data_IF_402387046106
#
_entry.id   IF_402387046106
#
_cell.length_a   1.000
_cell.length_b   1.000
_cell.length_c   1.000
_cell.angle_alpha   90.00
_cell.angle_beta   90.00
_cell.angle_gamma   90.00
#
_symmetry.space_group_name_H-M   'P 1'
#
loop_
_entity.id
_entity.type
_entity.pdbx_description
1 polymer ?
#
# COMPACT_ATOMS: atom_id res chain seq x y z
N UNK A 1 16.45 -13.87 -0.12
CA UNK A 1 15.10 -13.76 -0.27
C UNK A 1 14.87 -13.88 -1.91
N UNK A 2 13.34 -14.31 -2.06
CA UNK A 2 12.81 -15.01 -3.45
C UNK A 2 11.77 -14.10 -4.24
N UNK A 3 12.14 -12.97 -4.57
CA UNK A 3 10.65 -12.51 -5.31
C UNK A 3 10.22 -12.75 -6.73
N UNK A 4 9.19 -12.84 -6.76
CA UNK A 4 8.44 -13.18 -7.99
C UNK A 4 7.47 -12.17 -8.30
N UNK A 5 7.53 -12.06 -9.22
CA UNK A 5 6.77 -10.72 -10.26
C UNK A 5 5.52 -11.79 -11.08
N UNK A 6 3.75 -11.17 -11.25
CA UNK A 6 3.00 -11.70 -11.75
C UNK A 6 2.83 -10.60 -12.79
N UNK A 7 2.12 -10.90 -13.94
CA UNK A 7 1.78 -10.21 -15.04
C UNK A 7 0.80 -10.52 -15.22
N UNK A 8 -0.23 -9.99 -15.82
CA UNK A 8 -1.71 -10.52 -16.94
C UNK A 8 -1.52 -9.80 -17.75
N UNK A 9 -1.20 -10.36 -18.56
CA UNK A 9 -0.65 -10.15 -20.04
C UNK A 9 -1.92 -10.08 -20.98
N UNK A 10 -2.58 -8.99 -21.53
CA UNK A 10 -4.14 -9.15 -21.86
C UNK A 10 -3.92 -9.70 -23.60
N UNK A 11 -4.72 -10.85 -23.67
CA UNK A 11 -4.99 -11.87 -24.76
C UNK A 11 -4.63 -11.29 -26.28
N UNK A 12 -4.71 -10.24 -26.45
CA UNK A 12 -4.47 -9.52 -27.95
C UNK A 12 -2.81 -9.14 -27.83
N UNK A 13 -1.88 -9.05 -27.13
CA UNK A 13 -0.47 -9.01 -27.42
C UNK A 13 0.18 -10.39 -26.57
N UNK A 14 -0.08 -11.11 -25.98
CA UNK A 14 0.24 -12.50 -26.14
C UNK A 14 1.51 -12.91 -26.51
N UNK A 15 0.92 -13.19 -28.35
CA UNK A 15 1.60 -13.59 -29.39
C UNK A 15 2.98 -13.10 -29.32
N UNK A 16 2.84 -11.41 -28.64
CA UNK A 16 4.69 -10.54 -28.89
C UNK A 16 5.43 -11.35 -27.87
N UNK A 17 4.86 -12.01 -26.84
CA UNK A 17 5.85 -12.75 -26.12
C UNK A 17 6.98 -14.04 -26.31
N UNK A 18 8.19 -13.94 -26.34
CA UNK A 18 8.81 -15.25 -26.54
C UNK A 18 8.10 -16.43 -25.93
N UNK A 19 8.32 -17.85 -26.91
CA UNK A 19 7.44 -19.12 -26.13
C UNK A 19 8.71 -20.20 -26.50
N UNK A 20 8.58 -20.99 -25.79
CA UNK A 20 7.59 -21.15 -24.70
C UNK A 20 7.94 -20.65 -23.04
N UNK A 21 6.67 -19.89 -22.32
CA UNK A 21 6.88 -18.68 -21.16
C UNK A 21 6.32 -19.76 -20.14
N UNK A 22 5.54 -20.80 -19.67
CA UNK A 22 4.44 -20.94 -18.60
C UNK A 22 3.53 -20.46 -18.15
N UNK A 23 3.11 -19.37 -19.39
CA UNK A 23 1.83 -18.87 -19.28
C UNK A 23 0.61 -19.20 -19.12
N UNK A 24 -0.31 -19.04 -18.13
CA UNK A 24 -1.48 -19.87 -17.83
C UNK A 24 -3.33 -18.62 -18.03
N UNK A 25 -3.74 -19.32 -19.33
CA UNK A 25 -4.81 -18.63 -19.29
C UNK A 25 -5.51 -18.37 -18.30
N UNK A 26 -6.50 -17.72 -17.86
CA UNK A 26 -7.08 -17.65 -16.44
C UNK A 26 -8.91 -17.69 -16.86
N UNK A 27 -8.94 -16.73 -18.13
CA UNK A 27 -10.25 -16.66 -18.91
C UNK A 27 -10.30 -15.17 -19.16
N UNK A 28 -9.42 -14.48 -18.76
CA UNK A 28 -9.11 -12.91 -19.15
C UNK A 28 -7.85 -12.31 -19.32
N UNK A 29 -7.11 -12.79 -18.98
CA UNK A 29 -5.70 -12.90 -19.75
C UNK A 29 -4.86 -14.06 -19.21
N UNK A 30 -3.54 -14.12 -19.89
CA UNK A 30 -2.27 -14.50 -19.65
C UNK A 30 -1.79 -14.05 -18.73
N UNK A 31 -1.40 -15.24 -17.64
CA UNK A 31 -0.34 -15.16 -16.26
C UNK A 31 0.74 -15.63 -16.24
N UNK A 32 1.70 -14.88 -16.24
CA UNK A 32 3.00 -15.28 -16.08
C UNK A 32 3.60 -14.76 -14.87
N UNK A 33 4.32 -16.00 -14.23
CA UNK A 33 5.03 -15.40 -12.70
C UNK A 33 6.78 -15.83 -12.95
N UNK A 34 7.41 -14.75 -12.60
CA UNK A 34 8.33 -15.01 -13.14
C UNK A 34 9.71 -14.14 -12.27
N UNK A 35 10.81 -14.44 -12.05
CA UNK A 35 11.67 -13.71 -11.17
C UNK A 35 12.13 -12.80 -11.86
N UNK A 36 13.01 -11.91 -11.14
CA UNK A 36 13.61 -10.77 -11.93
C UNK A 36 14.68 -10.77 -13.01
N UNK A 37 15.66 -11.67 -12.57
CA UNK A 37 16.58 -12.32 -13.40
C UNK A 37 16.14 -12.93 -14.41
N UNK A 38 14.84 -13.86 -14.73
CA UNK A 38 14.58 -14.13 -15.43
C UNK A 38 14.82 -13.20 -16.70
N UNK A 39 14.78 -13.87 -18.12
CA UNK A 39 15.24 -12.61 -19.79
C UNK A 39 13.68 -12.64 -20.02
N UNK A 40 12.65 -12.99 -19.72
CA UNK A 40 10.93 -12.32 -19.82
C UNK A 40 10.67 -11.17 -19.39
N UNK A 41 11.20 -11.09 -17.71
CA UNK A 41 10.72 -10.25 -17.06
C UNK A 41 11.06 -8.62 -18.05
N UNK A 42 12.56 -8.74 -18.47
CA UNK A 42 13.25 -7.43 -19.44
C UNK A 42 12.31 -7.26 -20.80
N UNK A 43 11.94 -8.90 -21.25
CA UNK A 43 11.11 -8.77 -22.52
C UNK A 43 9.92 -7.70 -22.41
N UNK A 44 9.12 -8.25 -21.54
CA UNK A 44 7.83 -7.78 -20.91
C UNK A 44 7.79 -6.06 -20.74
N UNK A 45 8.81 -5.11 -20.57
CA UNK A 45 8.78 -4.04 -20.02
C UNK A 45 9.30 -3.54 -21.13
N UNK A 46 10.48 -3.95 -22.15
CA UNK A 46 10.54 -3.52 -23.80
C UNK A 46 9.21 -3.38 -24.50
N UNK A 47 8.28 -4.50 -24.26
CA UNK A 47 7.33 -4.62 -25.25
C UNK A 47 6.18 -3.72 -24.71
N UNK A 48 5.69 -3.80 -23.46
CA UNK A 48 5.21 -2.87 -22.81
C UNK A 48 5.32 -1.21 -23.65
N UNK A 49 6.78 -0.78 -23.33
CA UNK A 49 7.36 0.59 -23.95
C UNK A 49 6.86 0.81 -25.29
N UNK A 50 6.96 -0.09 -25.90
CA UNK A 50 6.76 -0.75 -27.53
C UNK A 50 5.89 -0.13 -28.15
N UNK A 51 4.50 -0.62 -27.28
CA UNK A 51 3.30 -0.83 -27.22
C UNK A 51 2.39 0.40 -26.96
N UNK A 52 2.94 0.61 -26.20
CA UNK A 52 2.81 2.25 -25.01
C UNK A 52 3.13 3.14 -26.78
N UNK A 53 4.20 3.41 -26.99
CA UNK A 53 4.67 4.00 -28.23
C UNK A 53 3.52 4.06 -29.61
N UNK A 54 3.79 2.83 -29.99
CA UNK A 54 2.93 2.64 -31.47
C UNK A 54 1.25 3.05 -31.47
N UNK A 55 0.76 2.43 -30.16
CA UNK A 55 -0.43 2.43 -29.64
C UNK A 55 -1.28 2.76 -28.81
N UNK A 56 -0.71 3.74 -27.86
CA UNK A 56 -1.27 4.23 -26.23
C UNK A 56 -1.60 3.02 -25.50
N UNK A 57 -1.28 2.34 -25.56
CA UNK A 57 -1.81 0.95 -25.20
C UNK A 57 -0.79 -0.12 -23.93
N UNK A 58 -1.42 -0.21 -22.77
CA UNK A 58 -0.21 -1.69 -22.33
C UNK A 58 -0.48 -3.15 -22.56
N UNK A 59 0.78 -3.65 -22.15
CA UNK A 59 0.40 -5.24 -22.58
C UNK A 59 -0.08 -5.62 -21.59
N UNK A 60 0.15 -5.52 -20.77
CA UNK A 60 -0.48 -6.24 -19.25
C UNK A 60 -1.51 -4.93 -18.93
N UNK A 61 -2.44 -5.81 -17.83
CA UNK A 61 -3.75 -4.99 -17.00
C UNK A 61 -3.33 -5.06 -15.53
N UNK A 62 -2.20 -5.67 -15.28
CA UNK A 62 -2.10 -5.97 -14.04
C UNK A 62 -0.59 -6.61 -13.44
N UNK A 63 -0.31 -6.38 -12.21
CA UNK A 63 0.89 -6.91 -11.75
C UNK A 63 1.35 -6.78 -10.18
N UNK A 64 2.03 -7.88 -9.81
CA UNK A 64 1.76 -7.84 -8.23
C UNK A 64 3.28 -8.64 -8.30
N UNK A 65 3.71 -7.66 -7.11
CA UNK A 65 5.04 -8.35 -6.50
C UNK A 65 5.27 -9.23 -5.22
N UNK A 66 5.51 -10.93 -4.58
CA UNK A 66 5.48 -11.46 -3.96
C UNK A 66 6.68 -11.72 -3.35
N UNK A 67 7.01 -11.37 -2.27
CA UNK A 67 8.53 -11.91 -1.54
C UNK A 67 8.38 -13.26 -0.59
N UNK A 68 9.02 -14.06 -0.72
CA UNK A 68 9.32 -14.77 0.10
C UNK A 68 10.69 -14.93 1.09
N UNK A 69 10.89 -15.08 2.22
CA UNK A 69 11.90 -14.92 3.07
C UNK A 69 12.29 -16.18 3.21
N UNK A 70 13.42 -17.04 3.57
CA UNK A 70 13.85 -18.11 4.65
C UNK A 70 13.69 -17.47 5.86
N UNK A 71 13.23 -18.89 6.86
CA UNK A 71 13.50 -18.64 8.30
C UNK A 71 14.48 -17.93 8.91
N UNK A 72 15.83 -18.39 8.48
CA UNK A 72 16.57 -17.20 8.92
C UNK A 72 16.62 -15.41 8.44
N UNK A 73 16.19 -15.28 7.46
CA UNK A 73 15.75 -14.03 6.91
C UNK A 73 14.78 -13.53 8.13
N UNK A 74 13.83 -13.94 8.37
CA UNK A 74 12.94 -13.66 8.76
C UNK A 74 13.16 -13.54 10.88
N UNK A 75 14.03 -14.39 11.13
CA UNK A 75 14.63 -14.20 12.56
C UNK A 75 15.94 -13.38 12.53
N UNK A 76 16.59 -12.66 11.92
CA UNK A 76 17.75 -11.88 11.45
C UNK A 76 17.14 -10.70 11.26
N UNK A 77 16.01 -10.30 10.55
CA UNK A 77 15.23 -9.09 10.43
C UNK A 77 15.07 -7.86 11.94
N UNK A 78 15.12 -6.80 11.79
CA UNK A 78 15.58 -5.86 12.94
C UNK A 78 14.25 -5.09 12.77
N UNK A 79 13.73 -5.30 11.65
CA UNK A 79 12.17 -4.35 11.21
C UNK A 79 11.33 -4.79 10.00
N UNK A 80 10.17 -5.11 10.40
CA UNK A 80 9.14 -5.66 9.09
C UNK A 80 8.18 -4.27 8.18
N UNK A 81 8.30 -4.26 7.06
CA UNK A 81 6.73 -3.74 6.65
C UNK A 81 5.47 -4.54 6.30
N UNK A 82 4.52 -3.47 7.17
CA UNK A 82 3.03 -4.20 7.56
C UNK A 82 2.06 -4.23 6.62
N UNK A 83 1.80 -4.71 5.89
CA UNK A 83 1.02 -4.56 4.35
C UNK A 83 -0.80 -4.72 5.65
N UNK A 84 -1.87 -3.60 5.51
CA UNK A 84 -3.11 -4.43 5.46
C UNK A 84 -3.73 -4.75 4.59
N UNK A 85 -4.10 -6.28 4.28
CA UNK A 85 -4.34 -6.69 3.09
C UNK A 85 -5.76 -6.68 2.79
N UNK A 86 -6.88 -6.40 3.85
CA UNK A 86 -8.36 -6.71 3.82
C UNK A 86 -8.61 -4.97 3.40
N UNK A 87 -8.93 -4.62 2.02
CA UNK A 87 -9.76 -3.16 2.44
C UNK A 87 -11.56 -3.60 2.50
N UNK A 88 -11.92 -2.42 2.53
CA UNK A 88 -13.58 -2.36 2.31
C UNK A 88 -14.23 -1.32 2.25
N UNK A 89 -15.45 -1.09 2.05
CA UNK A 89 -16.16 0.36 1.57
C UNK A 89 -17.46 -0.01 2.66
N UNK A 90 -18.08 1.19 2.81
CA UNK A 90 -17.73 2.83 2.29
C UNK A 90 -16.55 3.19 3.37
N UNK A 91 -16.09 4.44 3.11
CA UNK A 91 -15.16 4.73 3.48
C UNK A 91 -15.54 5.82 4.86
N UNK A 92 -15.11 6.27 6.03
CA UNK A 92 -15.39 7.17 6.89
C UNK A 92 -15.94 8.61 6.14
N UNK A 93 -15.54 9.19 5.15
CA UNK A 93 -16.25 10.19 4.74
C UNK A 93 -17.66 10.08 4.49
N UNK A 94 -18.23 8.95 3.29
CA UNK A 94 -19.10 8.72 3.30
C UNK A 94 -20.03 8.06 3.97
N UNK A 95 -19.36 7.78 5.61
CA UNK A 95 -19.89 7.28 6.59
C UNK A 95 -20.23 8.68 7.11
N UNK A 96 -20.33 9.63 6.97
CA UNK A 96 -20.21 11.08 7.91
C UNK A 96 -19.50 11.65 8.70
N UNK A 97 -18.10 10.90 8.67
CA UNK A 97 -16.52 11.26 9.70
C UNK A 97 -16.32 12.85 8.65
N UNK A 98 -16.08 13.61 9.24
CA UNK A 98 -15.99 14.83 9.04
C UNK A 98 -13.96 14.88 9.19
N UNK A 99 -13.89 15.59 8.14
CA UNK A 99 -12.11 16.07 7.39
C UNK A 99 -11.80 17.43 7.64
N UNK A 100 -10.68 17.72 8.15
CA UNK A 100 -10.24 19.44 8.07
C UNK A 100 -9.32 18.66 6.47
N UNK A 101 -9.54 19.70 5.30
CA UNK A 101 -8.94 19.78 4.56
C UNK A 101 -8.03 21.04 4.52
N UNK A 102 -8.32 22.04 5.00
CA UNK A 102 -7.27 22.88 5.35
C UNK A 102 -6.05 23.22 5.52
N UNK A 103 -5.63 21.91 6.19
CA UNK A 103 -4.65 21.36 6.44
C UNK A 103 -3.84 20.80 5.27
N UNK A 104 -4.92 20.31 4.49
CA UNK A 104 -4.09 19.20 3.59
C UNK A 104 -3.53 19.81 2.39
N UNK A 105 -2.43 18.92 2.12
CA UNK A 105 -1.96 19.49 0.70
C UNK A 105 -2.76 19.56 -0.55
N UNK A 106 -2.40 21.18 -0.99
CA UNK A 106 -3.70 21.43 -2.20
C UNK A 106 -2.92 20.04 -3.50
N UNK A 107 -1.36 19.74 -3.63
CA UNK A 107 -0.76 19.04 -4.86
C UNK A 107 -1.21 17.87 -4.49
N UNK A 108 -1.10 17.08 -3.36
CA UNK A 108 -1.24 15.49 -3.21
C UNK A 108 -1.94 15.44 -1.79
N UNK A 109 -3.00 16.23 -1.74
CA UNK A 109 -4.02 15.44 -0.53
C UNK A 109 -3.52 14.88 0.75
N UNK A 110 -2.07 14.88 1.16
CA UNK A 110 -1.48 14.09 2.02
C UNK A 110 -2.28 15.70 3.68
N UNK A 111 -1.95 15.16 4.10
CA UNK A 111 -2.12 15.57 5.57
C UNK A 111 -3.25 16.34 6.35
N UNK A 112 -4.55 15.82 5.79
CA UNK A 112 -5.66 16.23 6.09
C UNK A 112 -6.13 15.99 7.34
N UNK A 113 -7.20 16.12 8.22
CA UNK A 113 -6.73 16.18 9.65
C UNK A 113 -8.21 15.44 9.58
N UNK A 114 -8.58 14.19 10.50
CA UNK A 114 -9.75 13.58 10.88
C UNK A 114 -10.45 14.36 11.76
N UNK A 115 -12.13 15.30 12.01
CA UNK A 115 -12.03 15.97 12.82
C UNK A 115 -13.35 15.03 13.71
N UNK A 116 -12.90 14.90 14.87
CA UNK A 116 -13.92 14.08 15.93
C UNK A 116 -14.02 12.55 15.56
N UNK A 117 -14.76 11.68 16.09
CA UNK A 117 -14.82 9.92 15.94
C UNK A 117 -15.03 9.38 14.30
N UNK A 118 -14.32 8.10 13.74
CA UNK A 118 -14.53 7.78 12.82
C UNK A 118 -15.61 7.09 12.74
N UNK A 119 -16.82 7.44 11.61
CA UNK A 119 -18.02 6.58 11.69
C UNK A 119 -17.53 5.69 10.63
N UNK A 120 -18.16 4.84 10.56
CA UNK A 120 -18.63 3.66 9.27
C UNK A 120 -19.87 3.07 9.88
N UNK A 121 -20.30 1.89 8.12
CA UNK A 121 -21.71 1.61 8.15
C UNK A 121 -21.13 0.14 8.92
N UNK A 122 -22.38 -0.33 10.34
CA UNK A 122 -22.15 -1.42 10.70
C UNK A 122 -22.41 -2.46 9.88
N UNK A 123 -21.89 -3.88 9.65
CA UNK A 123 -21.38 -5.13 9.03
C UNK A 123 -20.72 -4.66 7.62
N UNK A 124 -19.67 -3.29 7.52
CA UNK A 124 -19.02 -3.33 6.53
C UNK A 124 -17.74 -3.83 6.35
N UNK A 125 -16.94 -4.12 7.78
CA UNK A 125 -15.73 -4.15 8.78
C UNK A 125 -15.99 -5.99 7.98
N UNK A 126 -14.69 -6.16 7.61
CA UNK A 126 -14.75 -7.16 7.44
C UNK A 126 -14.21 -8.12 8.54
N UNK A 127 -14.34 -9.45 8.67
CA UNK A 127 -14.13 -10.28 10.11
C UNK A 127 -13.05 -10.96 9.97
N UNK A 128 -11.82 -9.81 10.17
CA UNK A 128 -10.46 -9.79 10.61
C UNK A 128 -10.21 -8.80 11.48
N UNK A 129 -9.05 -9.06 12.18
CA UNK A 129 -8.57 -8.25 13.18
C UNK A 129 -7.50 -6.79 13.09
N UNK A 130 -7.56 -6.86 11.46
CA UNK A 130 -7.29 -5.37 11.01
C UNK A 130 -8.07 -5.30 9.67
N UNK A 131 -8.12 -4.42 9.70
CA UNK A 131 -8.90 -4.27 7.77
C UNK A 131 -8.84 -2.56 7.73
N UNK A 132 -8.60 -2.14 6.82
CA UNK A 132 -8.73 -0.90 6.32
C UNK A 132 -10.08 -0.16 5.06
N UNK A 133 -10.21 1.07 5.32
CA UNK A 133 -11.12 1.12 3.95
C UNK A 133 -10.59 1.79 2.92
N UNK A 134 -11.30 1.92 1.60
CA UNK A 134 -10.28 2.67 0.57
C UNK A 134 -10.03 3.65 0.79
N UNK A 135 -9.89 4.32 1.45
CA UNK A 135 -9.78 5.99 2.16
C UNK A 135 -8.50 6.13 3.09
N UNK A 136 -7.90 4.84 3.37
CA UNK A 136 -6.97 4.45 4.53
C UNK A 136 -6.91 4.63 5.83
N UNK A 137 -8.38 4.60 6.11
CA UNK A 137 -8.50 4.51 7.76
C UNK A 137 -8.18 2.60 8.33
N UNK A 138 -7.78 2.97 9.45
CA UNK A 138 -7.08 1.15 9.87
C UNK A 138 -8.06 1.13 10.90
N UNK A 139 -9.00 0.40 10.89
CA UNK A 139 -9.97 -0.20 11.86
C UNK A 139 -9.35 -1.53 12.64
N UNK A 140 -9.51 -2.15 13.95
CA UNK A 140 -8.63 -3.08 14.88
C UNK A 140 -10.15 -3.57 15.14
N UNK A 141 -9.69 -5.26 15.84
CA UNK A 141 -10.80 -5.49 16.62
C UNK A 141 -10.29 -5.44 18.14
N UNK A 142 -11.61 -6.04 18.95
CA UNK A 142 -11.50 -5.28 20.17
C UNK A 142 -9.96 -6.25 20.67
N UNK A 143 -10.39 -7.79 20.17
CA UNK A 143 -9.14 -8.66 20.47
C UNK A 143 -7.70 -8.07 19.83
N UNK A 144 -7.67 -7.88 19.17
CA UNK A 144 -6.48 -6.70 18.89
C UNK A 144 -5.93 -6.00 19.68
N UNK A 145 -6.64 -5.29 20.03
CA UNK A 145 -5.94 -4.25 21.32
C UNK A 145 -6.07 -4.95 22.73
N UNK A 146 -6.78 -6.12 22.90
CA UNK A 146 -6.59 -6.61 24.21
C UNK A 146 -4.92 -7.39 24.56
N UNK A 147 -4.87 -7.90 23.12
CA UNK A 147 -3.58 -8.61 22.61
C UNK A 147 -2.39 -7.71 22.91
N UNK A 148 -2.73 -6.58 21.88
CA UNK A 148 -1.78 -5.57 21.73
C UNK A 148 -1.02 -5.27 23.08
N UNK A 149 -1.79 -4.55 24.22
CA UNK A 149 -1.70 -4.31 25.48
C UNK A 149 -1.32 -5.10 26.26
N UNK A 150 -1.95 -6.32 26.32
CA UNK A 150 -1.35 -7.49 27.51
C UNK A 150 -0.27 -7.45 26.93
N UNK A 151 0.56 -7.82 25.68
CA UNK A 151 2.28 -7.74 25.60
C UNK A 151 3.07 -6.61 26.09
N UNK A 152 2.28 -5.20 25.92
CA UNK A 152 2.72 -4.29 26.31
C UNK A 152 3.48 -3.54 25.37
N UNK A 153 3.46 -3.67 24.26
CA UNK A 153 3.64 -3.32 22.76
C UNK A 153 2.91 -1.40 22.62
N UNK A 154 3.90 -0.68 22.52
CA UNK A 154 4.03 0.59 22.21
C UNK A 154 4.00 1.06 20.82
N UNK A 155 3.45 2.76 20.26
CA UNK A 155 3.42 2.87 19.30
C UNK A 155 1.97 3.12 18.74
N UNK A 156 1.29 2.64 19.48
CA UNK A 156 -0.54 2.55 18.82
C UNK A 156 -1.68 3.63 19.82
N UNK A 157 -2.31 4.31 18.98
CA UNK A 157 -3.57 5.12 19.93
C UNK A 157 -4.53 4.36 19.48
N UNK A 158 -5.18 3.87 19.59
CA UNK A 158 -6.82 2.98 19.80
C UNK A 158 -8.13 4.35 20.19
N UNK A 159 -8.48 4.63 18.80
CA UNK A 159 -9.88 5.40 18.86
C UNK A 159 -11.07 4.78 19.28
N UNK A 160 -11.95 5.19 19.57
CA UNK A 160 -13.12 4.28 19.39
C UNK A 160 -13.48 5.12 17.72
N UNK A 161 -14.93 3.62 17.13
CA UNK A 161 -15.18 3.89 16.17
C UNK A 161 -16.73 3.63 16.55
N UNK A 162 -17.29 5.08 15.44
CA UNK A 162 -18.58 4.46 15.70
C UNK A 162 -19.43 3.97 14.69
N UNK A 163 -20.56 3.18 14.68
CA UNK A 163 -21.72 2.67 13.84
C UNK A 163 -22.78 4.14 13.72
N UNK A 164 -22.66 4.92 13.19
CA UNK A 164 -23.87 5.89 12.94
C UNK A 164 -23.26 6.82 14.70
N UNK A 165 -24.88 6.62 15.08
CA UNK A 165 -24.62 7.29 16.89
C UNK A 165 -24.12 6.50 18.25
N UNK A 166 -23.46 5.11 17.53
CA UNK A 166 -23.72 4.52 18.24
C UNK A 166 -21.91 3.93 18.23
N UNK A 167 -21.34 3.82 19.72
CA UNK A 167 -19.78 3.79 19.70
C UNK A 167 -19.70 1.75 19.41
N UNK A 168 -19.21 1.59 18.55
CA UNK A 168 -18.59 0.19 18.43
C UNK A 168 -17.60 -0.47 19.22
N UNK A 169 -17.50 -2.27 18.55
CA UNK A 169 -16.14 -2.52 19.41
C UNK A 169 -15.22 -3.06 18.82
N UNK A 170 -14.91 -1.90 17.38
CA UNK A 170 -14.34 -1.82 16.65
C UNK A 170 -13.06 -0.63 17.21
N UNK A 171 -11.75 -0.34 16.82
CA UNK A 171 -10.64 0.38 17.18
C UNK A 171 -10.03 1.13 15.73
N UNK A 172 -10.16 2.49 15.59
CA UNK A 172 -9.38 3.75 14.92
C UNK A 172 -7.95 3.63 15.00
N UNK A 173 -7.16 2.52 15.11
CA UNK A 173 -5.66 2.65 15.02
C UNK A 173 -4.87 3.69 14.12
N UNK A 174 -4.59 4.68 15.61
CA UNK A 174 -3.79 5.52 15.05
C UNK A 174 -2.30 6.22 15.11
N UNK A 175 -1.34 5.76 14.63
CA UNK A 175 -0.02 5.65 14.92
C UNK A 175 0.54 6.78 16.07
N UNK A 176 1.70 6.78 17.12
CA UNK A 176 2.09 7.40 17.89
C UNK A 176 3.11 8.18 17.10
N UNK A 177 3.52 7.64 16.42
CA UNK A 177 5.40 7.87 15.35
C UNK A 177 4.95 7.65 14.06
N UNK A 178 5.18 8.98 13.14
CA UNK A 178 5.03 9.43 11.72
C UNK A 178 6.61 9.68 11.02
N UNK A 179 7.68 9.36 11.90
CA UNK A 179 9.16 9.88 11.98
C UNK A 179 10.04 9.00 10.89
N UNK A 180 9.48 7.83 10.31
CA UNK A 180 10.23 7.09 9.58
C UNK A 180 10.56 7.40 8.12
N UNK A 181 12.27 7.60 8.38
CA UNK A 181 12.09 8.16 6.82
C UNK A 181 12.74 7.19 5.56
N UNK A 182 11.50 6.81 4.57
CA UNK A 182 12.19 5.72 3.48
C UNK A 182 13.60 6.38 2.86
N UNK A 183 14.59 5.73 2.61
CA UNK A 183 15.74 6.03 1.76
C UNK A 183 15.41 5.98 0.33
N UNK A 184 16.00 6.79 -0.82
CA UNK A 184 16.20 6.19 -1.96
C UNK A 184 16.37 4.92 -2.51
N UNK A 185 16.95 4.34 -1.91
CA UNK A 185 17.09 2.85 -1.96
C UNK A 185 15.67 1.94 -1.85
N UNK A 186 14.43 2.29 -1.57
CA UNK A 186 13.55 2.02 -1.41
C UNK A 186 12.38 2.28 -3.48
N UNK A 187 12.53 1.82 -4.19
CA UNK A 187 12.13 1.83 -5.37
C UNK A 187 10.54 2.01 -5.20
N UNK A 188 10.44 3.32 -5.61
CA UNK A 188 8.57 3.44 -6.19
C UNK A 188 8.34 3.79 -7.46
N UNK A 189 6.98 3.65 -7.80
CA UNK A 189 6.71 3.51 -9.31
C UNK A 189 5.15 3.28 -9.38
N UNK A 190 4.98 3.39 -10.81
CA UNK A 190 3.48 2.82 -11.62
C UNK A 190 3.61 1.72 -11.64
N UNK A 191 4.52 0.88 -11.99
CA UNK A 191 4.24 -0.32 -12.49
C UNK A 191 5.87 -0.70 -12.29
N UNK A 192 6.74 -2.18 -12.24
CA UNK A 192 7.88 -2.60 -12.36
C UNK A 192 9.14 -2.11 -13.63
N UNK A 193 8.33 -1.47 -14.63
CA UNK A 193 9.51 -0.68 -15.32
C UNK A 193 8.91 0.94 -15.74
N UNK A 194 8.28 1.10 -14.48
CA UNK A 194 8.05 2.91 -15.09
C UNK A 194 8.17 3.48 -13.33
N UNK A 195 9.18 3.73 -13.01
CA UNK A 195 9.89 4.54 -11.86
C UNK A 195 9.43 6.01 -12.05
N UNK A 196 8.57 6.37 -13.44
CA UNK A 196 7.85 7.92 -13.55
C UNK A 196 7.39 8.17 -12.28
N UNK A 197 8.15 9.24 -11.49
CA UNK A 197 6.93 10.17 -10.87
C UNK A 197 6.28 11.46 -11.28
N UNK A 198 6.05 11.68 -12.36
CA UNK A 198 5.27 12.40 -13.38
C UNK A 198 3.89 12.47 -13.24
N UNK A 199 3.28 13.17 -13.33
CA UNK A 199 1.77 13.33 -12.88
C UNK A 199 0.91 12.91 -14.26
N UNK A 200 -0.04 12.57 -14.10
CA UNK A 200 -1.10 12.26 -15.33
C UNK A 200 -1.90 13.71 -15.28
N UNK A 201 -2.16 13.97 -16.40
CA UNK A 201 -2.96 15.22 -16.96
C UNK A 201 -4.55 14.72 -16.23
N UNK A 202 -5.13 15.86 -16.37
CA UNK A 202 -6.65 15.41 -15.77
C UNK A 202 -7.07 14.68 -17.31
N UNK A 203 -8.34 13.83 -17.34
CA UNK A 203 -8.80 13.14 -18.47
C UNK A 203 -10.32 12.97 -17.83
N UNK A 204 -10.98 13.33 -19.28
CA UNK A 204 -12.54 13.00 -19.11
C UNK A 204 -12.89 12.02 -19.56
N UNK A 205 -13.53 11.01 -19.98
CA UNK A 205 -14.11 10.17 -20.80
C UNK A 205 -15.80 9.47 -20.76
N UNK A 206 -16.32 9.71 -22.08
CA UNK A 206 -17.72 9.17 -21.53
C UNK A 206 -18.15 8.07 -21.80
N UNK A 207 -18.98 6.83 -20.46
CA UNK A 207 -18.93 5.86 -20.70
C UNK A 207 -20.27 5.68 -21.36
N UNK A 208 -20.37 4.33 -21.76
CA UNK A 208 -22.04 3.86 -22.36
C UNK A 208 -23.02 4.00 -21.35
N UNK A 209 -23.74 5.10 -21.88
CA UNK A 209 -24.80 5.32 -21.07
C UNK A 209 -25.19 7.21 -21.13
N UNK A 210 -24.02 7.33 -21.27
CA UNK A 210 -23.78 9.36 -21.45
C UNK A 210 -23.12 9.75 -20.26
N UNK A 211 -22.66 9.08 -18.84
CA UNK A 211 -21.86 9.65 -18.29
C UNK A 211 -20.70 9.59 -18.25
N UNK A 212 -20.27 11.12 -18.29
CA UNK A 212 -18.92 11.53 -18.41
C UNK A 212 -18.58 11.52 -16.58
N UNK A 213 -17.08 10.51 -16.59
CA UNK A 213 -16.01 10.51 -15.77
C UNK A 213 -15.42 11.45 -16.05
N UNK A 214 -14.73 12.36 -14.93
CA UNK A 214 -13.81 13.33 -14.85
C UNK A 214 -12.45 12.71 -13.91
N UNK A 215 -11.23 12.49 -14.36
CA UNK A 215 -9.91 12.28 -13.57
C UNK A 215 -9.16 13.51 -13.41
N UNK A 216 -9.13 13.94 -12.21
CA UNK A 216 -8.43 15.05 -11.78
C UNK A 216 -6.77 14.66 -12.03
N UNK A 217 -6.17 15.48 -12.24
CA UNK A 217 -4.68 15.65 -12.53
C UNK A 217 -4.04 14.31 -11.02
N UNK A 218 -3.37 13.24 -11.61
CA UNK A 218 -2.49 12.50 -10.60
C UNK A 218 -1.18 13.13 -10.27
N UNK A 219 -0.90 13.14 -8.48
CA UNK A 219 0.45 13.64 -8.62
C UNK A 219 0.78 12.24 -7.81
N UNK A 220 2.07 11.47 -8.25
CA UNK A 220 2.47 10.66 -7.44
C UNK A 220 3.69 11.09 -6.90
N UNK A 221 4.36 11.76 -7.13
CA UNK A 221 5.67 12.62 -6.31
C UNK A 221 5.21 13.97 -6.63
N UNK A 222 4.84 14.16 -4.86
CA UNK A 222 4.78 15.71 -4.15
C UNK A 222 5.91 16.21 -4.18
N UNK A 223 6.31 17.83 -4.75
CA UNK A 223 6.96 17.96 -4.37
C UNK A 223 8.07 19.10 -2.89
N UNK A 224 6.73 18.46 -2.33
CA UNK A 224 6.76 19.50 -1.11
C UNK A 224 7.61 17.93 -0.18
N UNK A 225 7.64 16.67 -0.70
CA UNK A 225 8.35 15.21 0.05
C UNK A 225 7.42 14.53 0.49
N UNK A 226 6.16 14.78 0.50
CA UNK A 226 5.06 14.13 0.87
C UNK A 226 4.93 12.51 0.50
N UNK A 227 4.84 12.17 -0.79
CA UNK A 227 4.67 11.54 -1.69
C UNK A 227 5.74 11.26 -2.94
N UNK A 228 6.09 9.79 -2.40
CA UNK A 228 7.24 9.79 -3.45
C UNK A 228 7.38 8.61 -4.37
N UNK A 229 6.16 7.86 -4.60
CA UNK A 229 5.29 7.43 -5.69
C UNK A 229 4.25 6.57 -6.06
N UNK A 230 3.23 6.18 -6.63
CA UNK A 230 2.36 5.44 -7.19
C UNK A 230 2.33 4.05 -5.53
N UNK A 231 3.46 3.70 -6.10
CA UNK A 231 3.04 2.33 -5.40
C UNK A 231 4.83 1.91 -4.76
N UNK A 232 5.31 0.70 -4.23
CA UNK A 232 6.40 0.41 -3.44
C UNK A 232 6.60 -0.47 -3.98
N UNK A 233 7.64 -0.54 -5.00
CA UNK A 233 8.28 -1.86 -6.26
C UNK A 233 9.32 -2.73 -5.24
N UNK A 234 10.05 -2.20 -3.88
CA UNK A 234 10.87 -3.00 -3.34
C UNK A 234 10.72 -3.58 -2.17
N UNK A 235 11.69 -3.90 -1.03
CA UNK A 235 11.42 -4.02 0.09
C UNK A 235 11.76 -2.77 0.17
N UNK A 236 11.34 -2.08 1.65
CA UNK A 236 11.80 -0.90 2.22
C UNK A 236 12.99 -0.80 2.94
N UNK A 237 13.50 0.50 2.77
CA UNK A 237 15.21 0.48 3.71
C UNK A 237 14.47 2.24 4.49
N UNK A 238 14.79 2.21 5.46
CA UNK A 238 14.74 2.77 6.31
C UNK A 238 15.86 3.59 6.83
N UNK A 239 15.70 5.34 7.07
CA UNK A 239 16.54 5.52 7.97
C UNK A 239 16.87 5.00 9.00
N UNK A 240 18.15 4.88 9.71
CA UNK A 240 18.15 4.25 11.17
C UNK A 240 17.95 5.72 12.11
N UNK A 241 17.46 5.80 12.94
CA UNK A 241 16.74 6.71 14.18
C UNK A 241 16.33 5.90 15.88
N UNK A 242 16.84 6.78 16.31
CA UNK A 242 16.14 6.18 17.87
C UNK A 242 15.23 5.48 18.11
N UNK A 243 14.10 6.25 17.49
CA UNK A 243 12.81 5.81 17.02
C UNK A 243 12.11 4.51 16.69
N UNK A 244 12.84 3.98 16.27
CA UNK A 244 12.33 2.40 15.73
C UNK A 244 13.34 1.46 17.19
N UNK A 245 13.59 1.67 17.73
CA UNK A 245 13.74 0.76 19.28
C UNK A 245 12.92 1.72 20.38
N UNK A 246 12.13 2.67 20.19
CA UNK A 246 11.37 2.74 21.11
C UNK A 246 9.73 2.55 20.86
N UNK A 247 9.24 2.04 19.75
CA UNK A 247 7.95 1.89 18.96
C UNK A 247 8.14 0.54 18.96
N UNK A 248 7.02 -0.02 18.39
CA UNK A 248 6.26 -1.81 18.49
C UNK A 248 5.71 -1.28 16.86
N UNK A 249 5.14 -0.23 16.53
CA UNK A 249 4.32 0.10 15.14
C UNK A 249 4.70 1.47 14.94
N UNK A 250 4.76 1.67 13.46
CA UNK A 250 5.43 2.65 13.22
C UNK A 250 4.51 3.59 11.68
N UNK A 251 4.99 4.60 11.32
CA UNK A 251 4.34 4.87 10.11
C UNK A 251 5.24 5.71 9.19
N UNK A 252 5.76 5.43 8.11
CA UNK A 252 6.64 6.01 7.69
C UNK A 252 6.30 7.57 7.10
N UNK A 253 7.53 8.83 7.35
CA UNK A 253 7.00 10.01 7.06
C UNK A 253 6.69 10.37 5.69
N UNK A 254 7.09 9.41 4.62
CA UNK A 254 6.78 9.76 3.25
C UNK A 254 5.69 8.98 3.38
N UNK A 255 4.70 9.13 2.49
CA UNK A 255 3.74 8.21 1.62
C UNK A 255 3.76 7.88 0.33
N UNK A 256 3.03 6.61 -0.18
CA UNK A 256 2.98 6.18 -1.26
C UNK A 256 1.38 6.06 -1.68
N UNK A 257 0.76 6.19 -3.37
CA UNK A 257 -0.48 6.14 -3.16
C UNK A 257 -0.73 7.46 -4.19
N UNK A 258 -2.21 7.71 -4.17
CA UNK A 258 -2.88 9.17 -5.14
C UNK A 258 -3.30 9.56 -4.55
N UNK A 259 -4.08 11.26 -4.88
CA UNK A 259 -5.15 11.61 -4.69
C UNK A 259 -6.12 11.38 -5.83
N UNK A 260 -7.26 10.80 -5.30
CA UNK A 260 -8.59 10.22 -6.76
C UNK A 260 -9.56 10.12 -5.85
N UNK A 261 -10.38 11.01 -6.13
CA UNK A 261 -12.09 10.88 -5.43
C UNK A 261 -11.48 11.10 -3.86
N UNK A 262 -12.06 9.82 -3.09
CA UNK A 262 -11.93 9.42 -1.41
C UNK A 262 -10.22 8.93 -1.38
N UNK A 263 -9.85 8.35 -2.16
CA UNK A 263 -8.73 7.75 -2.33
C UNK A 263 -7.38 9.04 -1.65
N UNK A 264 -6.85 8.98 -1.23
CA UNK A 264 -5.21 9.43 -0.34
C UNK A 264 -4.15 8.55 -0.60
N UNK A 265 -2.94 9.44 -0.48
CA UNK A 265 -1.84 8.50 -0.30
C UNK A 265 -1.81 8.29 1.27
N UNK A 266 -1.36 7.06 1.26
CA UNK A 266 -1.23 6.43 2.72
C UNK A 266 0.39 6.59 3.24
N UNK A 267 0.97 6.39 4.55
CA UNK A 267 2.10 5.60 4.77
C UNK A 267 2.26 4.67 4.88
N UNK A 268 3.95 3.92 4.45
CA UNK A 268 3.50 2.33 4.62
C UNK A 268 3.62 2.37 6.46
N UNK A 269 3.07 0.99 7.05
CA UNK A 269 3.62 0.80 8.21
C UNK A 269 4.70 -0.39 8.13
N UNK A 270 5.09 0.42 9.43
CA UNK A 270 6.68 -0.82 9.79
C UNK A 270 6.14 -1.59 11.67
N UNK A 271 6.89 -3.00 11.77
CA UNK A 271 6.42 -3.03 13.11
C UNK A 271 7.64 -3.35 13.72
N UNK A 272 7.74 -3.90 14.94
CA UNK A 272 8.71 -4.74 15.36
C UNK A 272 8.43 -6.05 15.23
N UNK A 273 9.74 -6.96 15.23
CA UNK A 273 9.59 -8.37 15.43
C UNK A 273 8.97 -8.72 16.59
N UNK A 274 8.55 -7.83 17.88
CA UNK A 274 7.54 -8.16 19.57
C UNK A 274 6.79 -8.38 18.38
N UNK A 275 6.24 -7.45 17.89
CA UNK A 275 5.02 -6.58 16.72
C UNK A 275 4.36 -8.23 16.22
N UNK A 276 5.31 -8.27 15.18
CA UNK A 276 5.43 -9.49 14.48
C UNK A 276 4.99 -10.88 15.35
N UNK A 277 5.65 -11.42 16.37
CA UNK A 277 5.75 -12.32 16.89
C UNK A 277 4.08 -12.12 17.86
N UNK A 278 3.78 -11.27 18.24
CA UNK A 278 1.99 -11.35 18.85
C UNK A 278 1.71 -11.90 17.73
N UNK A 279 1.36 -11.48 15.98
CA UNK A 279 0.83 -11.69 15.15
C UNK A 279 0.39 -12.79 15.17
N UNK A 280 1.54 -13.44 14.74
CA UNK A 280 1.86 -15.27 14.61
C UNK A 280 1.25 -16.01 15.60
N UNK A 281 1.36 -15.64 17.31
CA UNK A 281 1.03 -16.54 17.91
C UNK A 281 -0.10 -16.43 18.39
N UNK A 282 -0.71 -15.29 18.33
CA UNK A 282 -2.34 -15.00 18.49
C UNK A 282 -3.19 -15.23 17.25
N UNK A 283 -2.25 -15.88 16.73
CA UNK A 283 -2.99 -15.85 15.10
C UNK A 283 -4.32 -14.79 14.82
N UNK A 284 -3.57 -13.61 14.59
CA UNK A 284 -4.54 -12.27 14.24
C UNK A 284 -4.26 -12.51 13.04
N UNK A 285 -5.26 -11.65 12.24
CA UNK A 285 -5.71 -11.82 10.95
C UNK A 285 -5.27 -10.51 10.18
N UNK A 286 -5.50 -10.78 8.80
CA UNK A 286 -5.67 -9.09 8.28
C UNK A 286 -4.11 -8.67 7.50
N UNK A 287 -3.09 -9.12 8.24
CA UNK A 287 -1.48 -8.80 7.85
C UNK A 287 -1.09 -9.49 6.97
N UNK A 288 0.19 -9.07 5.61
CA UNK A 288 1.11 -9.34 5.56
C UNK A 288 2.36 -8.77 5.76
N UNK A 289 3.89 -9.60 5.93
CA UNK A 289 4.56 -8.68 6.26
C UNK A 289 5.98 -8.96 5.40
N UNK A 290 6.72 -7.99 5.32
CA UNK A 290 8.05 -7.98 4.43
C UNK A 290 9.22 -7.63 5.64
N UNK A 291 10.46 -7.98 4.99
CA UNK A 291 11.80 -7.33 6.04
C UNK A 291 11.53 -6.06 5.04
N UNK A 292 11.99 -5.09 6.40
CA UNK A 292 12.05 -3.32 5.98
C UNK A 292 13.76 -3.30 6.28
N UNK A 293 14.69 -2.60 5.48
CA UNK A 293 16.01 -3.13 5.75
C UNK A 293 16.48 -1.48 6.62
N UNK A 294 17.36 -1.17 7.42
CA UNK A 294 17.71 -0.31 8.76
C UNK A 294 19.11 -0.02 7.79
N UNK A 295 19.17 1.26 7.18
CA UNK A 295 20.52 2.33 6.95
C UNK A 295 20.80 2.74 7.75
N UNK A 296 22.44 2.36 8.35
CA UNK A 296 22.98 3.22 9.27
C UNK A 296 23.84 3.68 9.05
N UNK A 297 24.00 4.15 7.77
CA UNK A 297 25.03 5.24 7.64
C UNK A 297 24.30 6.56 6.80
N UNK A 298 24.48 7.91 6.78
CA UNK A 298 24.36 8.87 5.83
C UNK A 298 24.98 8.53 4.57
N UNK A 299 24.40 7.81 3.22
CA UNK A 299 24.94 7.46 1.98
C UNK A 299 25.62 9.54 1.36
N UNK A 300 26.49 9.58 1.43
CA UNK A 300 27.28 10.45 0.84
C UNK A 300 26.92 10.86 -0.38
#
# INVERSE_FOLDING_TARGET
MKEIHEFRIFKDYYHLLPQPNNAKFNGAAYVINIAKTDPLFKEIGVLDNEVKEKNNQHIFGFWDVKRSYSKKELTDAELFHLSVVVAFEPTGEECGTIYDEEVACEICGVNRKQVGILKLKKGSIPKKDIARTIAGEIVVSERFVTTFKKRGLVGIVFKPVAFGNEISNYYQLITSSNDLELTGKTLTGVNPFNFSTESTEASEFSISGGYEVRFQKEVYRCPNGHTIGARILSEPYIRNTPSINAFDFFASKQRVGVKQGLLRPEPIYLCSPAFKKMVEEEKLSGFEFEIAHIIKQPEL
#
